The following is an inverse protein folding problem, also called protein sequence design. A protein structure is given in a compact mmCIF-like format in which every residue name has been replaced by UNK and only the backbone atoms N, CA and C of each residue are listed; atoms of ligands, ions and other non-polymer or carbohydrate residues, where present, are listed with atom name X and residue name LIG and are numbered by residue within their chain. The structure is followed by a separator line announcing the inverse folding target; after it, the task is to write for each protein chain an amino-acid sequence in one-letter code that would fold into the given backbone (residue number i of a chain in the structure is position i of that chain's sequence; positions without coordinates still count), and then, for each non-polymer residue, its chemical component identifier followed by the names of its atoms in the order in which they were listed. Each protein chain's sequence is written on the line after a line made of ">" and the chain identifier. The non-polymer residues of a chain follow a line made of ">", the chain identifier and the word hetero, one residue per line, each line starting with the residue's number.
data_IF_317744275331
#
_entry.id   IF_317744275331
#
_cell.length_a   1.000
_cell.length_b   1.000
_cell.length_c   1.000
_cell.angle_alpha   90.00
_cell.angle_beta   90.00
_cell.angle_gamma   90.00
#
_symmetry.space_group_name_H-M   'P 1'
#
loop_
_entity.id
_entity.type
_entity.pdbx_description
1 polymer ?
#
# COMPACT_ATOMS: atom_id res chain seq x y z
N UNK A 1 -51.12 -17.98 -11.01
CA UNK A 1 -52.14 -17.68 -10.51
C UNK A 1 -51.82 -16.59 -10.01
N UNK A 2 -52.13 -15.19 -10.06
CA UNK A 2 -51.65 -14.12 -8.71
C UNK A 2 -53.09 -13.70 -8.28
N UNK A 3 -51.95 -13.16 -7.16
CA UNK A 3 -52.94 -11.79 -6.41
C UNK A 3 -52.54 -12.49 -4.74
N UNK A 4 -51.25 -11.52 -4.19
CA UNK A 4 -51.52 -10.18 -3.54
C UNK A 4 -52.51 -9.95 -3.10
N UNK A 5 -52.62 -9.25 -1.78
CA UNK A 5 -53.43 -8.09 -1.13
C UNK A 5 -52.19 -7.80 0.24
N UNK A 6 -52.26 -6.25 0.43
CA UNK A 6 -51.12 -5.30 1.47
C UNK A 6 -52.25 -4.58 2.09
N UNK A 7 -52.38 -3.97 3.15
CA UNK A 7 -52.62 -2.72 3.81
C UNK A 7 -52.08 -2.91 5.46
N UNK A 8 -52.07 -2.06 6.28
CA UNK A 8 -51.80 -0.42 6.26
C UNK A 8 -51.04 -0.38 7.48
N UNK A 9 -50.08 0.50 7.76
CA UNK A 9 -50.85 2.27 7.70
C UNK A 9 -51.78 2.80 8.95
N UNK A 10 -50.66 3.14 10.05
CA UNK A 10 -51.23 4.18 10.90
C UNK A 10 -49.85 4.98 11.40
N UNK A 11 -49.91 6.22 10.65
CA UNK A 11 -49.43 7.59 11.56
C UNK A 11 -50.02 7.73 12.40
N UNK A 12 -49.47 8.51 13.45
CA UNK A 12 -49.79 8.77 15.34
C UNK A 12 -49.95 10.53 14.43
N UNK A 13 -50.98 11.02 14.69
CA UNK A 13 -51.30 11.95 14.35
C UNK A 13 -50.96 13.44 15.52
N UNK A 14 -50.81 14.30 15.43
CA UNK A 14 -50.64 15.52 16.65
C UNK A 14 -52.00 15.86 17.35
N UNK A 15 -52.67 15.35 18.61
CA UNK A 15 -53.09 16.68 19.11
C UNK A 15 -52.81 16.53 20.20
N UNK A 16 -52.69 18.42 20.30
CA UNK A 16 -51.90 19.09 21.63
C UNK A 16 -53.85 18.96 22.61
N UNK A 17 -53.04 18.63 23.46
CA UNK A 17 -53.53 19.16 25.31
C UNK A 17 -52.65 19.79 26.03
N UNK A 18 -53.17 20.46 26.55
CA UNK A 18 -52.30 21.99 27.50
C UNK A 18 -53.12 21.14 28.73
N UNK A 19 -52.42 21.20 29.79
CA UNK A 19 -52.33 21.23 31.45
C UNK A 19 -51.72 21.56 31.76
N UNK A 20 -50.75 22.57 32.60
CA UNK A 20 -49.94 22.41 33.62
C UNK A 20 -49.75 21.89 35.04
N UNK A 21 -48.76 20.91 35.37
CA UNK A 21 -48.58 20.98 36.86
C UNK A 21 -47.12 20.83 37.07
N UNK A 22 -46.35 21.71 36.90
CA UNK A 22 -45.13 21.53 37.82
C UNK A 22 -45.30 21.19 39.20
N UNK A 23 -44.92 19.77 39.61
CA UNK A 23 -44.69 19.72 40.93
C UNK A 23 -43.54 18.43 40.69
N UNK A 24 -42.44 18.53 41.50
CA UNK A 24 -41.28 17.66 41.69
C UNK A 24 -41.20 16.36 41.61
N UNK A 25 -40.05 16.25 40.46
CA UNK A 25 -39.40 15.00 40.06
C UNK A 25 -38.59 15.32 41.54
N UNK A 26 -38.84 14.43 42.65
CA UNK A 26 -38.29 14.27 43.71
C UNK A 26 -36.36 13.98 43.19
N UNK A 27 -35.54 14.32 43.10
CA UNK A 27 -34.59 14.23 42.31
C UNK A 27 -33.46 13.70 43.51
N UNK A 28 -34.02 13.54 44.79
CA UNK A 28 -33.39 13.28 46.14
C UNK A 28 -34.10 11.76 45.96
N UNK A 29 -34.87 11.58 45.50
CA UNK A 29 -35.96 10.02 45.66
C UNK A 29 -34.96 9.20 44.19
N UNK A 30 -34.65 8.96 43.43
CA UNK A 30 -34.03 9.12 42.37
C UNK A 30 -32.52 8.79 42.72
N UNK A 31 -31.93 9.83 43.30
CA UNK A 31 -30.71 9.71 43.76
C UNK A 31 -29.89 7.95 45.19
N UNK A 32 -30.89 7.45 45.29
CA UNK A 32 -31.06 6.60 46.25
C UNK A 32 -31.98 5.19 45.66
N UNK A 33 -32.23 5.14 44.50
CA UNK A 33 -32.22 4.01 43.77
C UNK A 33 -31.33 3.01 43.88
N UNK A 34 -31.72 1.60 44.70
CA UNK A 34 -30.51 1.17 44.61
C UNK A 34 -30.12 0.22 43.29
N UNK A 35 -30.95 0.34 42.18
CA UNK A 35 -30.58 -0.68 40.77
C UNK A 35 -30.02 0.91 39.95
N UNK A 36 -30.81 1.98 40.09
CA UNK A 36 -29.31 2.89 39.10
C UNK A 36 -28.19 3.03 40.09
N UNK A 37 -28.18 2.59 41.22
CA UNK A 37 -26.69 3.17 42.31
C UNK A 37 -25.45 1.81 41.47
N UNK A 38 -26.17 0.46 41.48
CA UNK A 38 -25.60 -0.30 41.09
C UNK A 38 -25.23 -0.58 39.60
N UNK A 39 -26.13 0.11 38.69
CA UNK A 39 -25.67 0.25 37.27
C UNK A 39 -24.36 1.36 37.00
N UNK A 40 -24.51 2.78 37.91
CA UNK A 40 -23.45 3.39 37.91
C UNK A 40 -22.39 3.01 38.43
N UNK A 41 -22.36 2.16 39.72
CA UNK A 41 -20.91 1.49 40.00
C UNK A 41 -20.36 0.17 39.39
N UNK A 42 -21.24 -0.42 38.35
CA UNK A 42 -20.92 -0.83 37.63
C UNK A 42 -19.88 -0.83 36.63
N UNK A 43 -20.82 0.39 35.87
CA UNK A 43 -20.36 1.24 34.84
C UNK A 43 -19.02 1.80 35.67
N UNK A 44 -18.76 2.53 36.32
CA UNK A 44 -17.54 3.00 36.77
C UNK A 44 -16.23 2.01 37.47
N UNK A 45 -17.05 1.32 37.70
CA UNK A 45 -16.15 -0.56 37.94
C UNK A 45 -15.68 -0.69 36.43
N UNK A 46 -16.43 -0.95 35.21
CA UNK A 46 -16.21 -0.93 33.89
C UNK A 46 -15.20 0.25 33.39
N UNK A 47 -14.92 1.04 33.84
CA UNK A 47 -14.56 2.39 33.16
C UNK A 47 -13.33 2.35 34.14
N UNK A 48 -13.03 1.89 34.85
CA UNK A 48 -11.68 2.10 36.26
C UNK A 48 -10.81 0.91 35.30
N UNK A 49 -11.29 -0.27 35.16
CA UNK A 49 -10.48 -1.46 34.39
C UNK A 49 -10.17 -1.14 32.73
N UNK A 50 -11.24 -0.37 32.57
CA UNK A 50 -10.88 -0.03 31.03
C UNK A 50 -9.90 0.75 31.06
N UNK A 51 -9.59 2.11 31.47
CA UNK A 51 -8.39 2.76 32.17
C UNK A 51 -7.53 2.32 32.33
N UNK A 52 -7.29 1.41 33.38
CA UNK A 52 -6.38 0.77 33.76
C UNK A 52 -5.65 -0.46 33.09
N UNK A 53 -6.55 -0.83 32.10
CA UNK A 53 -5.98 -1.80 31.06
C UNK A 53 -5.37 -0.84 30.03
N UNK A 54 -6.13 0.05 29.20
CA UNK A 54 -5.64 1.42 28.47
C UNK A 54 -4.25 2.20 29.41
N UNK A 55 -4.25 2.14 30.47
CA UNK A 55 -2.99 2.94 31.11
C UNK A 55 -1.80 1.46 30.70
N UNK A 56 -1.74 0.35 30.97
CA UNK A 56 -1.30 -0.80 30.85
C UNK A 56 -0.87 -0.73 29.22
N UNK A 57 -1.55 -1.13 28.20
CA UNK A 57 -1.44 -0.75 26.84
C UNK A 57 -0.60 0.33 26.78
N UNK A 58 -1.16 1.37 26.62
CA UNK A 58 -0.08 2.56 26.46
C UNK A 58 1.01 3.11 26.90
N UNK A 59 1.11 2.20 28.12
CA UNK A 59 2.44 1.68 28.50
C UNK A 59 3.50 1.27 27.85
N UNK A 60 2.96 0.04 27.38
CA UNK A 60 3.55 -1.05 26.78
C UNK A 60 3.45 -0.63 24.91
N UNK A 61 2.79 0.03 24.71
CA UNK A 61 2.60 0.82 23.23
C UNK A 61 4.27 1.40 22.68
N UNK A 62 4.85 0.63 21.99
CA UNK A 62 6.01 1.27 21.23
C UNK A 62 5.31 2.62 20.45
N UNK A 63 4.67 2.86 20.01
CA UNK A 63 3.97 3.74 19.39
C UNK A 63 3.37 5.35 19.91
N UNK A 64 3.14 5.00 21.09
CA UNK A 64 2.91 5.96 22.52
C UNK A 64 3.88 6.76 23.10
N UNK A 65 5.31 6.30 22.95
CA UNK A 65 6.68 6.73 23.51
C UNK A 65 6.92 7.84 22.48
N UNK A 66 6.69 6.93 20.71
CA UNK A 66 7.43 7.88 19.80
C UNK A 66 6.63 9.07 19.56
N UNK A 67 5.32 8.98 19.74
CA UNK A 67 4.81 9.90 19.70
C UNK A 67 4.56 10.97 21.05
N UNK A 68 5.00 10.68 22.44
CA UNK A 68 4.72 11.54 23.10
C UNK A 68 6.68 12.45 23.52
N UNK A 69 7.49 11.76 22.57
CA UNK A 69 8.78 11.62 21.96
C UNK A 69 8.82 12.94 21.01
N UNK A 70 8.25 13.09 20.16
CA UNK A 70 8.00 13.52 19.07
C UNK A 70 6.79 15.14 19.43
N UNK A 71 5.99 14.67 20.37
CA UNK A 71 5.12 16.32 21.00
C UNK A 71 6.38 16.80 21.84
N UNK A 72 7.10 16.62 22.48
CA UNK A 72 8.19 17.27 23.15
C UNK A 72 9.01 17.84 22.42
N UNK A 73 9.42 17.38 21.22
CA UNK A 73 10.24 17.99 20.33
C UNK A 73 9.73 18.92 19.39
N UNK A 74 8.26 19.55 19.30
CA UNK A 74 7.18 20.14 18.88
C UNK A 74 6.63 21.16 19.29
N UNK A 75 7.37 20.99 20.85
CA UNK A 75 6.82 22.65 21.65
C UNK A 75 7.65 23.58 20.96
N UNK A 76 6.58 24.52 20.34
CA UNK A 76 7.15 26.14 19.98
C UNK A 76 7.85 26.48 21.39
N UNK A 77 8.84 27.12 21.16
CA UNK A 77 9.34 27.77 22.59
C UNK A 77 8.66 28.90 23.34
N UNK A 78 8.75 29.26 24.64
CA UNK A 78 7.60 29.82 25.17
C UNK A 78 7.75 30.72 24.14
N UNK A 79 7.22 31.73 24.25
CA UNK A 79 7.26 33.44 23.35
C UNK A 79 7.35 33.88 24.81
N UNK A 80 8.61 34.59 25.36
CA UNK A 80 8.78 35.28 26.04
C UNK A 80 7.91 36.82 25.88
N UNK A 81 6.52 37.15 25.89
CA UNK A 81 5.45 38.36 25.61
C UNK A 81 6.08 38.99 26.77
N UNK A 82 6.69 39.97 27.28
CA UNK A 82 7.03 41.41 28.32
C UNK A 82 6.07 41.87 27.66
N UNK A 83 4.37 42.18 28.66
CA UNK A 83 4.36 42.95 29.11
C UNK A 83 3.35 42.66 30.44
N UNK A 84 3.25 43.45 31.00
CA UNK A 84 2.82 43.83 32.60
C UNK A 84 1.74 44.03 32.58
N UNK A 85 1.17 43.28 33.93
CA UNK A 85 -0.02 44.05 34.71
C UNK A 85 -1.44 43.62 34.54
N UNK A 86 -2.58 43.21 35.41
CA UNK A 86 -2.60 43.01 36.47
C UNK A 86 -3.57 41.85 37.02
N UNK A 87 -3.42 41.45 38.03
CA UNK A 87 -4.02 40.73 39.11
C UNK A 87 -5.03 39.56 39.09
N UNK A 88 -5.03 38.53 39.41
CA UNK A 88 -5.67 38.23 40.62
C UNK A 88 -6.19 36.53 41.04
N UNK A 89 -5.44 35.80 41.93
CA UNK A 89 -5.74 35.10 43.34
C UNK A 89 -6.61 33.85 42.27
N UNK A 90 -6.14 32.92 42.84
CA UNK A 90 -6.07 32.02 43.81
C UNK A 90 -5.65 30.59 43.57
N UNK A 91 -3.92 29.83 43.55
CA UNK A 91 -3.98 29.49 44.77
C UNK A 91 -4.97 28.41 45.30
N UNK A 92 -4.81 26.99 45.08
CA UNK A 92 -4.35 25.94 46.21
C UNK A 92 -3.30 25.42 45.81
N UNK A 93 -2.53 24.90 46.88
CA UNK A 93 -1.16 23.90 47.04
C UNK A 93 -1.04 23.07 47.62
N UNK A 94 0.39 22.18 47.45
CA UNK A 94 1.10 21.29 48.25
C UNK A 94 0.49 20.23 48.73
N UNK A 95 1.29 18.73 47.75
CA UNK A 95 2.02 17.95 48.32
C UNK A 95 3.24 16.91 47.75
N UNK A 96 4.17 17.67 47.95
CA UNK A 96 5.42 16.63 47.93
C UNK A 96 5.12 15.41 49.44
N UNK A 97 4.71 14.07 48.22
CA UNK A 97 5.73 12.81 49.43
C UNK A 97 6.48 12.20 49.09
N UNK A 98 7.97 12.49 50.23
CA UNK A 98 9.03 11.80 50.14
C UNK A 98 8.93 10.65 50.91
N UNK A 99 9.33 9.42 49.90
CA UNK A 99 9.07 8.28 50.78
C UNK A 99 10.83 7.84 50.05
N UNK A 100 11.76 8.44 51.12
CA UNK A 100 12.75 7.79 51.19
C UNK A 100 12.51 6.27 52.28
N UNK A 101 12.75 4.60 51.04
CA UNK A 101 13.05 3.74 51.45
C UNK A 101 13.99 3.30 51.00
N UNK A 102 15.86 2.55 51.83
CA UNK A 102 16.39 2.14 51.40
C UNK A 102 15.52 0.77 51.29
N UNK A 103 16.28 0.22 50.01
CA UNK A 103 16.04 -1.19 49.62
C UNK A 103 17.17 -1.30 48.37
N UNK A 104 18.22 -2.43 48.80
CA UNK A 104 18.93 -3.30 47.74
C UNK A 104 18.10 -3.36 46.79
N UNK A 105 18.50 -3.05 45.61
CA UNK A 105 19.03 -4.13 44.34
C UNK A 105 20.18 -3.72 43.48
N UNK A 106 21.11 -4.35 43.28
CA UNK A 106 21.67 -4.21 42.43
C UNK A 106 21.89 -4.59 41.12
N UNK A 107 21.01 -4.09 39.97
CA UNK A 107 20.45 -4.18 38.85
C UNK A 107 21.22 -3.78 38.16
N UNK A 108 22.51 -4.31 37.51
CA UNK A 108 23.31 -4.12 36.40
C UNK A 108 22.89 -3.40 35.55
N UNK A 109 22.63 -1.96 35.15
CA UNK A 109 21.55 -1.51 34.31
C UNK A 109 22.54 -1.82 32.71
N UNK A 110 23.37 -2.62 32.52
CA UNK A 110 24.38 -2.31 31.67
C UNK A 110 24.69 -3.32 30.87
N UNK A 111 23.77 -3.44 29.98
CA UNK A 111 23.82 -4.28 28.62
C UNK A 111 22.73 -4.40 27.45
N UNK A 112 21.69 -3.14 27.50
CA UNK A 112 20.99 -3.41 26.32
C UNK A 112 21.32 -2.04 25.51
N UNK A 113 21.46 -1.00 25.40
CA UNK A 113 21.98 0.09 24.69
C UNK A 113 22.76 -0.16 23.47
N UNK A 114 23.82 -1.11 23.17
CA UNK A 114 24.45 -1.74 22.47
C UNK A 114 23.78 -2.68 21.29
N UNK A 115 22.37 -3.30 21.86
CA UNK A 115 21.49 -3.84 21.12
C UNK A 115 20.47 -2.95 20.51
N UNK A 116 20.06 -1.98 20.90
CA UNK A 116 19.07 -0.79 20.09
C UNK A 116 20.33 0.14 19.28
N UNK A 117 21.33 0.42 19.37
CA UNK A 117 22.10 1.05 18.52
C UNK A 117 22.57 -0.43 17.23
N UNK A 118 22.72 -1.40 17.66
CA UNK A 118 22.75 -2.36 16.62
C UNK A 118 21.75 -2.07 15.83
N UNK A 119 20.75 -2.72 15.77
CA UNK A 119 19.59 -2.49 15.03
C UNK A 119 18.90 -1.17 14.92
N UNK A 120 19.29 -0.01 15.08
CA UNK A 120 18.89 1.07 14.35
C UNK A 120 20.20 1.02 13.63
N UNK A 121 21.52 0.50 13.75
CA UNK A 121 22.18 0.75 12.37
C UNK A 121 21.61 0.11 11.27
N UNK A 122 21.52 -1.43 11.77
CA UNK A 122 21.27 -2.36 10.59
C UNK A 122 19.74 -1.88 9.82
N UNK A 123 18.80 -1.24 10.68
CA UNK A 123 18.05 -0.75 9.99
C UNK A 123 18.12 0.73 8.93
N UNK A 124 18.95 1.21 9.41
CA UNK A 124 19.44 2.74 8.97
C UNK A 124 20.11 1.64 7.46
N UNK A 125 20.60 0.88 7.35
CA UNK A 125 21.92 0.15 7.01
C UNK A 125 20.72 -0.23 5.56
N UNK A 126 20.01 -1.37 5.84
CA UNK A 126 18.69 -1.90 5.05
C UNK A 126 17.63 -0.39 4.36
N UNK A 127 17.53 0.72 5.02
CA UNK A 127 16.62 1.46 4.61
C UNK A 127 17.47 2.15 3.34
N UNK A 128 19.05 2.63 3.55
CA UNK A 128 19.84 3.18 2.55
C UNK A 128 20.01 2.32 1.20
N UNK A 129 20.11 0.77 1.55
CA UNK A 129 20.63 -0.57 0.49
C UNK A 129 19.02 -0.01 -0.19
N UNK A 130 17.95 -0.21 0.19
CA UNK A 130 16.67 0.37 -0.45
C UNK A 130 16.30 1.38 -1.13
N UNK A 131 16.83 2.29 -0.48
CA UNK A 131 17.28 3.88 -1.29
C UNK A 131 18.01 4.28 -2.79
N UNK A 132 19.03 2.94 -2.24
CA UNK A 132 20.20 3.02 -3.44
C UNK A 132 19.22 2.32 -4.78
N UNK A 133 19.00 0.97 -4.03
CA UNK A 133 18.39 0.29 -5.52
C UNK A 133 17.29 0.92 -6.09
N UNK A 134 16.30 1.67 -4.80
CA UNK A 134 14.99 2.13 -6.28
C UNK A 134 15.90 3.36 -6.84
N UNK A 135 16.95 4.22 -6.52
CA UNK A 135 17.60 5.13 -6.81
C UNK A 135 18.21 4.64 -8.74
N UNK A 136 18.44 3.54 -8.17
CA UNK A 136 19.38 2.24 -9.29
C UNK A 136 18.18 2.28 -10.28
N UNK A 137 17.06 1.74 -10.06
CA UNK A 137 15.47 1.84 -10.66
C UNK A 137 15.12 2.63 -11.88
N UNK A 138 15.24 4.29 -10.74
CA UNK A 138 14.78 5.41 -11.12
C UNK A 138 15.85 5.69 -12.55
N UNK A 139 16.87 5.47 -11.85
CA UNK A 139 18.31 5.77 -13.51
C UNK A 139 17.96 5.03 -14.34
N UNK A 140 17.75 4.00 -14.43
CA UNK A 140 17.45 2.96 -15.54
C UNK A 140 16.20 3.07 -16.40
N UNK A 141 15.25 4.12 -15.96
CA UNK A 141 13.80 4.22 -16.34
C UNK A 141 13.18 3.53 -16.06
N UNK A 142 13.04 2.50 -14.90
CA UNK A 142 12.28 1.66 -14.31
C UNK A 142 11.50 2.83 -12.93
N UNK A 143 10.48 2.29 -12.71
CA UNK A 143 9.57 3.10 -11.12
C UNK A 143 9.50 4.10 -11.43
N UNK A 144 9.67 4.71 -12.59
CA UNK A 144 9.28 6.18 -12.69
C UNK A 144 8.24 6.11 -14.28
N UNK A 145 7.82 7.41 -14.77
CA UNK A 145 6.95 7.87 -15.37
C UNK A 145 7.99 8.51 -16.05
N UNK A 146 8.57 8.02 -17.69
CA UNK A 146 9.75 8.93 -18.48
C UNK A 146 8.52 10.34 -19.29
N UNK A 147 9.32 11.63 -19.79
CA UNK A 147 8.13 11.79 -20.86
C UNK A 147 9.40 12.09 -21.66
N UNK A 148 9.19 11.94 -23.03
CA UNK A 148 9.94 11.89 -24.43
C UNK A 148 9.42 12.23 -24.89
N UNK A 149 9.98 12.86 -26.51
CA UNK A 149 8.90 12.84 -28.03
C UNK A 149 8.84 11.05 -28.49
N UNK A 150 7.93 11.47 -29.47
CA UNK A 150 7.30 10.23 -30.34
C UNK A 150 8.36 9.71 -30.88
N UNK A 151 9.20 10.55 -31.39
CA UNK A 151 10.57 10.05 -32.31
C UNK A 151 11.29 9.00 -31.35
N UNK A 152 11.85 9.76 -30.59
CA UNK A 152 12.83 9.34 -28.99
C UNK A 152 12.23 7.89 -28.40
N UNK A 153 11.26 8.25 -28.32
CA UNK A 153 10.24 6.79 -27.81
C UNK A 153 9.99 5.85 -28.71
N UNK A 154 10.24 5.79 -30.50
CA UNK A 154 10.54 5.12 -31.17
C UNK A 154 11.73 4.33 -31.22
N UNK A 155 12.72 5.40 -30.77
CA UNK A 155 14.24 4.91 -31.19
C UNK A 155 14.10 3.67 -29.82
N UNK A 156 13.42 3.92 -28.48
CA UNK A 156 13.62 3.10 -27.25
C UNK A 156 12.94 2.02 -27.52
N UNK A 157 12.14 1.85 -27.94
CA UNK A 157 10.89 0.63 -28.68
C UNK A 157 12.19 -0.16 -29.77
N UNK A 158 13.36 0.46 -30.62
CA UNK A 158 13.76 -0.54 -31.15
C UNK A 158 15.42 -0.87 -30.59
N UNK A 159 15.84 -0.18 -29.84
CA UNK A 159 16.75 -0.56 -28.81
C UNK A 159 16.88 -1.86 -27.93
N UNK A 160 16.03 -1.16 -26.94
CA UNK A 160 15.47 -2.08 -26.23
C UNK A 160 13.79 -3.13 -26.52
N UNK A 161 13.89 -3.72 -27.45
CA UNK A 161 12.36 -4.34 -28.25
C UNK A 161 11.82 -5.24 -27.27
N UNK A 162 12.83 -6.31 -26.37
CA UNK A 162 12.10 -6.82 -25.21
C UNK A 162 11.05 -6.42 -23.90
N UNK A 163 12.23 -5.26 -23.66
CA UNK A 163 10.97 -4.72 -22.34
C UNK A 163 9.62 -4.35 -22.99
N UNK A 164 9.10 -4.75 -21.79
CA UNK A 164 7.56 -4.15 -21.82
C UNK A 164 7.21 -2.92 -22.02
N UNK A 165 6.25 -2.15 -22.77
CA UNK A 165 6.05 -1.30 -22.22
C UNK A 165 4.91 -0.20 -22.29
N UNK A 166 4.35 0.62 -21.56
CA UNK A 166 3.17 1.53 -21.41
C UNK A 166 3.36 2.75 -21.50
N UNK A 167 2.69 3.28 -23.03
CA UNK A 167 3.00 5.08 -23.10
C UNK A 167 1.72 5.71 -23.27
N UNK A 168 1.53 6.82 -22.89
CA UNK A 168 0.39 7.83 -22.88
C UNK A 168 0.75 8.62 -23.99
N UNK A 169 0.44 8.42 -25.03
CA UNK A 169 0.81 9.26 -26.47
C UNK A 169 -0.28 10.17 -26.02
N UNK A 170 -0.23 11.39 -26.05
CA UNK A 170 -0.27 13.11 -26.17
C UNK A 170 -0.33 14.05 -27.08
N UNK A 171 -1.01 14.75 -27.50
CA UNK A 171 -0.69 15.72 -28.54
C UNK A 171 -0.14 17.14 -27.80
N UNK A 172 0.69 17.34 -28.27
CA UNK A 172 1.67 19.02 -27.69
C UNK A 172 0.85 20.16 -27.66
N UNK A 173 -0.38 20.02 -28.67
CA UNK A 173 -1.21 21.62 -28.99
C UNK A 173 -2.46 21.09 -28.70
N UNK A 174 -2.85 20.30 -28.54
CA UNK A 174 -4.15 19.57 -27.41
C UNK A 174 -4.32 19.73 -26.43
N UNK A 175 -4.82 20.46 -25.56
CA UNK A 175 -4.73 20.72 -24.53
C UNK A 175 -5.96 19.82 -24.31
N UNK A 176 -5.14 17.99 -22.99
CA UNK A 176 -6.42 17.53 -22.31
C UNK A 176 -6.12 18.41 -21.00
N UNK A 177 -7.40 18.38 -20.49
CA UNK A 177 -7.73 19.41 -18.95
C UNK A 177 -6.38 18.61 -17.92
N UNK A 178 -5.09 19.93 -17.52
CA UNK A 178 -4.39 19.60 -16.70
C UNK A 178 -4.88 18.79 -15.40
N UNK A 179 -5.86 18.96 -15.26
CA UNK A 179 -6.24 17.80 -13.57
C UNK A 179 -6.16 16.85 -14.19
N UNK A 180 -6.83 16.39 -15.45
CA UNK A 180 -6.27 14.77 -16.18
C UNK A 180 -5.20 14.75 -16.23
N UNK A 181 -4.18 14.91 -16.70
CA UNK A 181 -3.34 14.86 -16.98
C UNK A 181 -2.68 14.52 -15.44
N UNK A 182 -2.60 15.43 -14.70
CA UNK A 182 -1.68 15.45 -13.29
C UNK A 182 -2.33 13.81 -13.06
N UNK A 183 -3.74 13.26 -12.24
CA UNK A 183 -4.09 12.53 -11.86
C UNK A 183 -3.74 11.39 -13.03
N UNK A 184 -3.46 11.25 -14.56
CA UNK A 184 -3.17 10.41 -15.45
C UNK A 184 -1.61 9.79 -15.15
N UNK A 185 -0.57 11.13 -14.36
CA UNK A 185 0.42 11.02 -14.42
C UNK A 185 0.39 10.07 -12.89
N UNK A 186 0.23 10.72 -12.06
CA UNK A 186 0.22 9.89 -10.69
C UNK A 186 -0.33 8.47 -10.27
N UNK A 187 -0.92 7.92 -11.20
CA UNK A 187 -1.72 6.76 -11.11
C UNK A 187 -0.91 5.67 -12.15
N UNK A 188 -0.20 6.40 -13.12
CA UNK A 188 1.47 5.89 -14.19
C UNK A 188 2.17 5.48 -13.01
N UNK A 189 2.55 6.84 -12.11
CA UNK A 189 3.87 6.61 -11.02
C UNK A 189 3.43 5.24 -10.49
N UNK A 190 2.14 5.22 -9.77
CA UNK A 190 2.19 4.42 -8.86
C UNK A 190 2.16 2.79 -10.05
N UNK A 191 1.53 3.02 -11.02
CA UNK A 191 2.07 1.80 -11.66
C UNK A 191 3.14 1.14 -12.16
N UNK A 192 3.91 2.25 -12.35
CA UNK A 192 5.95 1.90 -12.85
C UNK A 192 6.65 1.69 -11.19
N UNK A 193 5.69 2.29 -9.75
CA UNK A 193 6.18 1.58 -8.91
C UNK A 193 5.96 0.12 -8.85
N UNK A 194 4.57 -0.47 -9.15
CA UNK A 194 4.78 -1.52 -8.58
C UNK A 194 5.09 -2.75 -9.48
N UNK A 195 5.44 -2.27 -10.51
CA UNK A 195 5.68 -3.39 -11.66
C UNK A 195 6.99 -3.11 -12.71
N UNK A 196 7.89 -3.18 -11.69
CA UNK A 196 9.42 -2.62 -11.58
C UNK A 196 10.04 -3.44 -13.11
N UNK A 197 9.48 -4.61 -13.93
CA UNK A 197 10.18 -4.97 -15.15
C UNK A 197 8.97 -3.94 -16.29
N UNK A 198 8.29 -2.99 -15.85
CA UNK A 198 8.03 -2.21 -16.95
C UNK A 198 7.91 -1.35 -17.35
N UNK A 199 8.67 -0.72 -17.99
CA UNK A 199 8.98 1.13 -18.40
C UNK A 199 7.73 1.75 -18.71
N UNK A 200 7.46 2.70 -18.12
CA UNK A 200 6.38 3.63 -18.49
C UNK A 200 6.26 4.69 -18.61
N UNK A 201 5.73 5.64 -20.09
CA UNK A 201 6.08 6.63 -20.79
C UNK A 201 4.79 7.21 -20.97
N UNK A 202 4.88 8.93 -20.59
CA UNK A 202 4.55 9.60 -22.02
C UNK A 202 5.30 10.67 -22.85
N UNK A 203 4.55 9.97 -23.50
CA UNK A 203 5.18 10.20 -25.35
C UNK A 203 4.82 11.58 -25.80
N UNK A 204 5.17 12.70 -26.13
CA UNK A 204 4.64 13.73 -26.31
C UNK A 204 4.55 13.96 -28.27
N UNK A 205 3.56 13.77 -29.13
CA UNK A 205 3.16 14.03 -30.28
C UNK A 205 3.32 15.37 -30.41
N UNK A 206 4.07 16.19 -31.83
CA UNK A 206 4.17 16.98 -32.51
C UNK A 206 2.89 16.73 -33.90
N UNK A 207 2.69 18.36 -34.45
CA UNK A 207 1.63 18.14 -35.32
C UNK A 207 1.94 17.50 -36.86
N UNK A 208 3.52 16.89 -36.83
CA UNK A 208 3.67 16.22 -37.99
C UNK A 208 4.44 15.02 -37.66
N UNK A 209 3.36 14.48 -36.96
CA UNK A 209 4.47 12.99 -36.24
C UNK A 209 3.63 11.86 -36.78
N UNK A 210 2.14 12.66 -37.35
CA UNK A 210 1.91 11.44 -38.41
C UNK A 210 2.42 10.48 -39.28
N UNK A 211 3.54 10.56 -39.37
CA UNK A 211 4.58 9.65 -39.85
C UNK A 211 5.23 8.66 -39.05
N UNK A 212 5.47 8.97 -37.76
CA UNK A 212 5.99 8.36 -36.63
C UNK A 212 4.76 7.44 -36.33
N UNK A 213 3.44 8.04 -35.98
CA UNK A 213 2.32 7.27 -35.12
C UNK A 213 1.67 6.34 -36.16
N UNK A 214 2.14 5.96 -37.44
CA UNK A 214 1.98 5.36 -38.60
C UNK A 214 3.22 4.44 -38.55
N UNK A 215 4.32 4.61 -37.94
CA UNK A 215 5.44 3.32 -37.92
C UNK A 215 4.82 3.18 -36.67
N UNK A 216 4.64 3.41 -35.25
CA UNK A 216 4.19 3.08 -34.16
C UNK A 216 2.22 1.86 -34.17
N UNK A 217 1.76 2.54 -35.89
CA UNK A 217 0.52 1.73 -35.77
C UNK A 217 -0.68 2.31 -35.32
N UNK A 218 -0.81 3.39 -34.09
CA UNK A 218 -1.16 3.82 -33.32
C UNK A 218 -2.28 4.81 -34.35
N UNK A 219 -3.77 4.72 -34.18
CA UNK A 219 -4.85 5.30 -35.07
C UNK A 219 -4.38 6.79 -34.64
N UNK A 220 -4.97 6.83 -33.10
CA UNK A 220 -5.35 8.08 -32.37
C UNK A 220 -3.93 8.65 -31.65
N UNK A 221 -3.71 9.85 -32.09
CA UNK A 221 -2.65 10.75 -30.62
C UNK A 221 -3.24 10.49 -28.89
N UNK A 222 -3.84 10.63 -29.01
CA UNK A 222 -4.72 10.49 -27.54
C UNK A 222 -4.81 9.38 -27.57
N UNK A 223 -4.15 8.53 -26.61
CA UNK A 223 -4.45 7.42 -26.83
C UNK A 223 -3.46 6.73 -25.38
N UNK A 224 -3.95 5.52 -24.28
CA UNK A 224 -3.16 4.85 -23.55
C UNK A 224 -3.07 3.48 -24.41
N UNK A 225 -1.58 3.12 -24.65
CA UNK A 225 -0.42 2.05 -25.68
C UNK A 225 0.06 1.25 -24.66
N UNK A 226 0.06 -0.50 -25.49
CA UNK A 226 0.72 -1.41 -24.79
C UNK A 226 2.01 -1.72 -25.59
N UNK A 227 2.91 -2.14 -25.64
CA UNK A 227 4.14 -2.41 -26.24
C UNK A 227 4.92 -3.55 -25.44
N UNK A 228 4.83 -4.73 -26.52
CA UNK A 228 5.95 -5.61 -26.35
C UNK A 228 6.53 -5.87 -27.55
N UNK A 229 7.87 -6.44 -27.34
CA UNK A 229 8.52 -7.08 -28.98
C UNK A 229 8.99 -5.83 -29.24
N UNK A 230 9.36 -4.56 -29.22
CA UNK A 230 9.06 -3.21 -30.06
C UNK A 230 7.83 -3.14 -30.89
N UNK A 231 7.01 -3.43 -30.63
CA UNK A 231 5.31 -3.38 -31.53
C UNK A 231 3.95 -3.52 -30.75
N UNK A 232 3.38 -2.45 -30.98
CA UNK A 232 2.15 -2.75 -30.61
C UNK A 232 0.96 -3.61 -30.69
N UNK A 233 1.37 -3.80 -29.09
CA UNK A 233 0.10 -4.76 -28.64
C UNK A 233 -1.61 -4.74 -28.70
N UNK A 234 -1.99 -3.58 -28.15
CA UNK A 234 -3.20 -3.42 -28.12
C UNK A 234 -2.95 -1.31 -27.86
N UNK A 235 -4.20 -0.73 -27.78
CA UNK A 235 -4.54 0.68 -27.87
C UNK A 235 -5.71 0.89 -26.73
N UNK A 236 -6.08 2.00 -26.13
CA UNK A 236 -7.42 2.67 -25.84
C UNK A 236 -7.16 4.30 -26.01
N UNK A 237 -7.71 4.13 -27.05
CA UNK A 237 -8.05 6.19 -27.74
C UNK A 237 -9.09 6.94 -25.89
N UNK A 238 -8.33 7.59 -25.95
CA UNK A 238 -8.51 8.79 -24.42
C UNK A 238 -9.18 9.63 -25.36
N UNK A 239 -10.61 9.86 -25.28
CA UNK A 239 -11.34 10.62 -25.47
C UNK A 239 -11.73 11.71 -24.70
N UNK A 240 -11.28 13.07 -24.19
CA UNK A 240 -11.46 13.59 -22.58
C UNK A 240 -13.17 13.67 -22.68
N UNK A 241 -13.73 13.75 -23.78
CA UNK A 241 -15.82 14.38 -23.83
C UNK A 241 -16.20 12.48 -22.94
N UNK A 242 -15.36 11.33 -23.32
CA UNK A 242 -16.09 10.60 -23.05
C UNK A 242 -16.09 9.79 -21.79
N UNK A 243 -14.68 10.52 -21.34
CA UNK A 243 -14.20 9.90 -20.09
C UNK A 243 -14.71 10.51 -18.73
N UNK A 244 -16.24 9.78 -18.86
CA UNK A 244 -17.33 10.76 -17.63
C UNK A 244 -17.00 9.96 -15.87
N UNK A 245 -16.10 8.46 -15.96
CA UNK A 245 -15.83 8.41 -14.93
C UNK A 245 -14.74 9.40 -14.06
N UNK A 246 -14.38 8.69 -12.67
CA UNK A 246 -12.96 9.53 -12.14
C UNK A 246 -12.03 8.60 -12.96
N UNK A 247 -10.83 9.35 -13.30
CA UNK A 247 -9.50 8.69 -13.85
C UNK A 247 -9.08 7.68 -13.23
N UNK A 248 -8.77 7.62 -11.26
CA UNK A 248 -8.38 6.73 -10.67
C UNK A 248 -9.74 5.29 -10.50
N UNK A 249 -11.04 5.78 -10.97
CA UNK A 249 -11.55 4.49 -10.94
C UNK A 249 -11.63 3.88 -12.59
N UNK A 250 -11.18 4.76 -13.73
CA UNK A 250 -10.76 4.19 -14.76
C UNK A 250 -9.51 3.22 -14.56
N UNK A 251 -8.39 3.28 -14.09
CA UNK A 251 -7.62 2.56 -14.10
C UNK A 251 -7.83 1.37 -13.43
N UNK A 252 -8.21 1.31 -12.22
CA UNK A 252 -8.92 0.10 -11.28
C UNK A 252 -9.61 -0.62 -12.57
N UNK A 253 -10.43 0.02 -12.85
CA UNK A 253 -11.92 -1.08 -13.69
C UNK A 253 -11.33 -1.25 -14.95
N UNK A 254 -11.30 -0.81 -15.79
CA UNK A 254 -10.67 -0.37 -17.21
C UNK A 254 -9.52 -0.87 -17.87
N UNK A 255 -8.16 -0.04 -17.12
CA UNK A 255 -7.03 0.17 -18.18
C UNK A 255 -6.42 -1.33 -17.54
N UNK A 256 -6.03 -0.65 -15.86
CA UNK A 256 -5.25 -2.26 -15.28
C UNK A 256 -5.76 -3.57 -15.63
N UNK A 257 -6.75 -3.79 -15.71
CA UNK A 257 -7.12 -5.63 -16.35
C UNK A 257 -6.94 -5.66 -17.78
N UNK A 258 -6.49 -4.25 -18.17
CA UNK A 258 -6.65 -4.58 -20.09
C UNK A 258 -5.03 -4.58 -20.14
N UNK A 259 -4.38 -4.02 -19.15
CA UNK A 259 -2.98 -3.84 -19.39
C UNK A 259 -2.12 -5.17 -18.87
N UNK A 260 -2.92 -5.76 -17.97
CA UNK A 260 -2.62 -7.52 -17.77
C UNK A 260 -2.72 -8.42 -18.62
N UNK A 261 -4.06 -8.50 -19.56
CA UNK A 261 -4.47 -8.92 -20.52
C UNK A 261 -3.52 -8.60 -21.88
N UNK A 262 -2.77 -7.47 -21.95
CA UNK A 262 -1.94 -7.43 -22.86
C UNK A 262 -0.12 -7.85 -22.03
N UNK A 263 -0.38 -8.80 -21.36
CA UNK A 263 1.05 -9.24 -21.03
C UNK A 263 2.05 -8.18 -20.70
N UNK A 264 1.90 -6.94 -20.30
CA UNK A 264 2.78 -5.70 -20.16
C UNK A 264 3.19 -5.39 -18.82
N UNK A 265 2.30 -6.18 -18.03
CA UNK A 265 2.74 -5.65 -16.52
C UNK A 265 3.45 -6.90 -15.79
N UNK A 266 5.02 -6.42 -15.71
CA UNK A 266 5.90 -7.13 -15.39
C UNK A 266 6.25 -6.86 -13.46
N UNK A 267 6.30 -7.89 -12.67
CA UNK A 267 6.82 -7.28 -11.19
C UNK A 267 7.85 -6.92 -11.00
N UNK A 268 8.82 -7.96 -11.54
CA UNK A 268 10.45 -8.35 -11.48
C UNK A 268 10.97 -7.99 -12.66
N UNK A 269 12.09 -7.42 -12.36
CA UNK A 269 13.05 -6.89 -14.04
C UNK A 269 13.87 -8.17 -13.98
N UNK A 270 13.34 -8.49 -14.95
CA UNK A 270 14.47 -9.61 -16.05
C UNK A 270 15.45 -8.58 -16.04
N UNK A 271 16.46 -8.51 -15.18
CA UNK A 271 17.95 -8.51 -15.61
C UNK A 271 18.41 -9.04 -16.97
N UNK A 272 18.34 -8.66 -17.78
CA UNK A 272 19.12 -9.55 -18.94
C UNK A 272 20.92 -8.99 -18.42
N UNK A 273 21.11 -10.09 -17.36
CA UNK A 273 22.48 -10.09 -17.69
C UNK A 273 22.90 -10.54 -19.20
N UNK A 274 23.24 -9.63 -19.84
CA UNK A 274 24.03 -10.72 -21.35
C UNK A 274 24.90 -11.15 -20.69
N UNK A 275 24.58 -12.51 -20.67
CA UNK A 275 25.02 -13.64 -20.97
C UNK A 275 25.28 -14.11 -22.61
N UNK A 276 26.16 -13.89 -22.61
CA UNK A 276 26.66 -14.05 -24.21
C UNK A 276 27.09 -15.52 -23.58
N UNK A 277 26.59 -16.42 -22.98
CA UNK A 277 26.78 -17.72 -22.45
C UNK A 277 27.20 -18.01 -24.50
N UNK A 278 28.18 -18.52 -24.84
CA UNK A 278 28.57 -19.40 -25.77
C UNK A 278 27.70 -21.00 -25.32
N UNK A 279 26.90 -21.35 -26.18
CA UNK A 279 26.54 -23.10 -26.17
C UNK A 279 28.05 -23.46 -25.96
N UNK A 280 28.51 -24.01 -24.85
CA UNK A 280 29.80 -24.33 -24.96
C UNK A 280 29.42 -26.05 -24.26
N UNK A 281 29.10 -26.73 -24.90
CA UNK A 281 29.42 -28.37 -25.22
C UNK A 281 29.57 -28.78 -23.58
N UNK A 282 28.47 -29.91 -23.30
CA UNK A 282 28.77 -30.64 -22.05
C UNK A 282 30.10 -30.89 -21.80
N UNK A 283 30.71 -30.51 -20.45
CA UNK A 283 31.58 -31.81 -20.27
C UNK A 283 31.69 -32.26 -18.51
N UNK A 284 30.92 -33.18 -18.27
CA UNK A 284 30.84 -34.24 -16.57
C UNK A 284 32.58 -33.60 -15.77
N UNK A 285 32.18 -32.81 -15.01
CA UNK A 285 33.30 -33.07 -13.75
C UNK A 285 32.62 -32.92 -12.33
N UNK A 286 32.86 -33.94 -11.89
CA UNK A 286 32.66 -33.93 -10.71
C UNK A 286 33.70 -33.42 -9.59
N UNK A 287 32.83 -33.63 -8.38
CA UNK A 287 33.40 -33.29 -7.11
C UNK A 287 33.74 -31.53 -6.76
N UNK A 288 33.36 -30.93 -5.99
CA UNK A 288 33.94 -30.78 -4.65
C UNK A 288 33.10 -30.10 -3.23
N UNK A 289 33.02 -30.80 -2.33
CA UNK A 289 33.11 -30.53 -1.15
C UNK A 289 32.20 -30.12 -0.40
N UNK A 290 30.63 -29.87 -0.35
CA UNK A 290 30.04 -29.10 0.35
C UNK A 290 29.02 -30.16 0.93
N UNK A 291 29.33 -31.02 2.41
CA UNK A 291 28.62 -31.70 3.38
C UNK A 291 27.04 -30.76 3.55
N UNK A 292 26.22 -31.76 2.73
CA UNK A 292 24.75 -31.83 2.62
C UNK A 292 23.92 -32.20 3.79
N UNK A 293 24.11 -30.79 4.69
CA UNK A 293 23.33 -31.07 5.95
C UNK A 293 21.70 -31.10 5.83
N UNK A 294 21.22 -31.67 5.16
CA UNK A 294 19.70 -31.94 4.67
C UNK A 294 18.89 -32.66 4.39
N UNK A 295 18.17 -33.09 4.96
CA UNK A 295 16.82 -34.30 4.41
C UNK A 295 16.55 -34.43 3.33
N UNK A 296 17.11 -35.22 2.31
CA UNK A 296 16.71 -35.47 0.64
C UNK A 296 15.51 -36.28 1.23
N UNK A 297 14.53 -35.89 0.49
CA UNK A 297 13.07 -35.92 -0.27
C UNK A 297 12.96 -36.61 -1.50
N UNK A 298 14.10 -36.59 -1.75
CA UNK A 298 13.96 -37.81 -3.24
C UNK A 298 13.52 -37.19 -4.44
N UNK A 299 12.79 -36.30 -4.54
CA UNK A 299 12.57 -35.62 -5.80
C UNK A 299 12.40 -34.85 -6.90
N UNK A 300 13.09 -35.15 -7.74
CA UNK A 300 14.32 -34.26 -8.78
C UNK A 300 12.98 -32.57 -8.97
N UNK A 301 13.71 -31.86 -8.58
CA UNK A 301 13.23 -30.29 -9.03
C UNK A 301 12.12 -29.48 -7.56
N UNK A 302 12.45 -30.45 -6.49
CA UNK A 302 11.88 -30.09 -5.46
C UNK A 302 13.03 -28.60 -4.88
N UNK A 303 12.11 -27.58 -4.74
CA UNK A 303 12.77 -26.39 -3.93
C UNK A 303 13.30 -26.55 -2.78
N UNK A 304 12.34 -27.42 -2.20
CA UNK A 304 12.95 -27.56 -0.86
C UNK A 304 13.27 -29.11 -0.43
N UNK A 305 14.16 -29.79 -1.56
CA UNK A 305 14.64 -30.84 -1.00
C UNK A 305 15.32 -31.15 -0.23
N UNK A 306 16.46 -29.93 0.35
CA UNK A 306 17.11 -30.38 1.53
C UNK A 306 17.44 -29.29 2.88
N UNK A 307 15.85 -29.41 3.18
CA UNK A 307 15.28 -27.79 4.15
C UNK A 307 14.98 -28.83 5.30
N UNK A 308 13.56 -29.25 5.35
CA UNK A 308 12.91 -30.17 5.73
C UNK A 308 11.94 -31.17 5.74
N UNK A 309 11.61 -31.97 6.59
CA UNK A 309 10.43 -33.20 5.95
C UNK A 309 9.13 -32.75 5.53
N UNK A 310 8.96 -32.75 4.14
CA UNK A 310 7.87 -32.04 3.26
C UNK A 310 7.31 -33.33 2.54
N UNK A 311 5.72 -33.57 2.59
CA UNK A 311 4.82 -34.27 1.55
C UNK A 311 4.79 -33.63 0.15
N UNK A 312 5.10 -34.46 -1.21
CA UNK A 312 5.11 -34.05 -2.34
C UNK A 312 3.53 -34.15 -2.75
N UNK A 313 2.58 -33.20 -2.59
CA UNK A 313 1.32 -33.22 -2.66
C UNK A 313 1.23 -32.94 -4.42
N UNK A 314 1.19 -34.14 -5.26
CA UNK A 314 0.91 -33.76 -6.84
C UNK A 314 -0.60 -34.16 -7.14
N UNK A 315 -1.21 -33.50 -8.19
CA UNK A 315 -2.01 -33.88 -8.60
C UNK A 315 -1.85 -35.26 -9.64
N UNK A 316 -2.31 -36.21 -9.70
CA UNK A 316 -1.67 -37.76 -9.59
C UNK A 316 -1.72 -37.57 -10.91
N UNK A 317 -0.92 -38.63 -11.68
CA UNK A 317 -0.36 -38.81 -12.88
C UNK A 317 -1.76 -38.54 -14.03
N UNK A 318 -2.71 -39.43 -13.27
CA UNK A 318 -4.04 -39.66 -13.87
C UNK A 318 -4.50 -38.15 -14.23
N UNK A 319 -4.58 -37.66 -13.42
CA UNK A 319 -5.22 -36.19 -13.46
C UNK A 319 -4.63 -35.31 -14.84
N UNK A 320 -3.41 -35.44 -14.57
CA UNK A 320 -2.44 -35.01 -15.65
C UNK A 320 -2.85 -35.11 -16.70
N UNK A 321 -3.36 -36.45 -16.73
CA UNK A 321 -3.73 -37.06 -18.48
C UNK A 321 -4.96 -36.83 -18.83
N UNK A 322 -5.71 -37.01 -17.94
CA UNK A 322 -7.13 -36.25 -18.08
C UNK A 322 -7.43 -34.50 -18.52
N UNK A 323 -6.51 -33.66 -17.99
CA UNK A 323 -6.78 -32.52 -18.50
C UNK A 323 -5.65 -32.75 -19.65
N UNK A 324 -4.68 -33.61 -19.91
CA UNK A 324 -4.05 -33.76 -20.82
C UNK A 324 -4.74 -34.26 -22.17
N UNK A 325 -6.14 -35.06 -21.91
CA UNK A 325 -7.04 -35.33 -22.84
C UNK A 325 -8.13 -34.56 -23.38
N UNK A 326 -8.37 -33.64 -22.29
CA UNK A 326 -9.55 -32.44 -22.19
C UNK A 326 -8.92 -31.54 -23.05
N UNK A 327 -7.55 -30.72 -23.39
CA UNK A 327 -7.32 -30.03 -24.07
C UNK A 327 -7.07 -30.41 -25.56
N UNK A 328 -6.54 -31.90 -26.17
CA UNK A 328 -7.09 -32.74 -27.38
C UNK A 328 -8.06 -32.99 -27.67
N UNK A 329 -9.63 -32.77 -26.72
CA UNK A 329 -10.89 -33.32 -27.32
C UNK A 329 -11.76 -31.81 -27.52
N UNK A 330 -11.28 -30.95 -27.82
CA UNK A 330 -11.52 -29.63 -28.11
C UNK A 330 -10.72 -28.57 -29.06
N UNK A 331 -9.86 -29.11 -29.53
CA UNK A 331 -8.90 -28.49 -30.80
C UNK A 331 -9.90 -29.49 -32.33
#
# INVERSE_FOLDING_TARGET
>A
MATSCAHDGHAHDSALNDSGKDEDYDETKLAFDPTLASCCERDEHEYKKAMKLKAVLTAHDPTSGAVRMRQQLFQPPPVISTIKTQSSVMEHEILQSRVSLSGSDDFDDSDDDFGMETMLAVRRKQLEQQLQEAAQYAADGYSVVLNLDLLHFVQELRDEPDVPRVALVVDSSASMKPEFMRVMRSEMAAVAQKFLGTKVYVAMAARDDDDVLRQLRLPVVSSLAAFSRGELVSFIALDPKTLVPEVEVLWEARFLPWLTKCCVLTIERISQQTSRSNPSRREIADEDGKEQLGFDCGMEGCRLRFEYTHEHVGTSQQTKDEIAAWRQAFE
#
